data_IF_078156541574
#
_entry.id   IF_078156541574
#
_cell.length_a   1.000
_cell.length_b   1.000
_cell.length_c   1.000
_cell.angle_alpha   90.00
_cell.angle_beta   90.00
_cell.angle_gamma   90.00
#
_symmetry.space_group_name_H-M   'P 1'
#
loop_
_entity.id
_entity.type
_entity.pdbx_description
1 polymer ?
#
# COMPACT_ATOMS: atom_id res chain seq x y z
N UNK A 1 7.80 13.01 -3.14
CA UNK A 1 6.97 12.16 -4.72
C UNK A 1 5.52 11.95 -4.33
N UNK A 2 5.37 11.99 -5.60
CA UNK A 2 3.69 11.85 -6.26
C UNK A 2 2.89 11.00 -6.05
N UNK A 3 3.51 9.78 -5.68
CA UNK A 3 2.87 8.71 -5.80
C UNK A 3 2.58 7.92 -7.36
N UNK A 4 3.46 8.40 -7.76
CA UNK A 4 3.48 7.90 -9.23
C UNK A 4 3.80 6.70 -9.82
N UNK A 5 2.79 5.31 -10.35
CA UNK A 5 3.74 4.27 -10.52
C UNK A 5 4.83 4.24 -11.25
N UNK A 6 6.10 3.28 -10.03
CA UNK A 6 7.24 3.02 -11.24
C UNK A 6 7.27 1.24 -11.98
N UNK A 7 7.10 1.01 -11.39
CA UNK A 7 7.03 -0.63 -11.64
C UNK A 7 5.44 -1.64 -11.58
N UNK A 8 4.80 -1.99 -12.00
CA UNK A 8 3.98 -3.37 -11.84
C UNK A 8 4.17 -4.48 -12.32
N UNK A 9 4.33 -6.22 -11.42
CA UNK A 9 4.23 -7.19 -11.87
C UNK A 9 2.81 -7.46 -11.22
N UNK A 10 2.23 -8.46 -11.77
CA UNK A 10 1.27 -9.60 -12.04
C UNK A 10 1.52 -10.99 -12.17
N UNK A 11 1.79 -11.83 -11.38
CA UNK A 11 2.06 -12.91 -11.53
C UNK A 11 0.36 -13.80 -11.33
N UNK A 12 1.07 -15.23 -12.30
CA UNK A 12 0.30 -15.74 -13.41
C UNK A 12 -0.53 -16.61 -11.93
N UNK A 13 -1.65 -16.75 -12.38
CA UNK A 13 -2.93 -16.76 -11.61
C UNK A 13 -3.61 -16.50 -10.70
N UNK A 14 -2.77 -14.97 -10.55
CA UNK A 14 -3.33 -13.93 -9.69
C UNK A 14 -4.27 -12.98 -10.50
N UNK A 15 -5.77 -13.06 -9.15
CA UNK A 15 -6.73 -12.13 -9.74
C UNK A 15 -6.41 -10.65 -10.52
N UNK A 16 -7.39 -10.37 -11.61
CA UNK A 16 -7.08 -8.92 -12.19
C UNK A 16 -7.01 -7.64 -11.64
N UNK A 17 -8.16 -8.05 -10.62
CA UNK A 17 -7.92 -6.37 -9.79
C UNK A 17 -6.68 -6.55 -8.85
N UNK A 18 -6.07 -7.37 -8.42
CA UNK A 18 -5.13 -7.56 -7.94
C UNK A 18 -4.21 -6.51 -8.12
N UNK A 19 -3.55 -6.01 -9.53
CA UNK A 19 -3.01 -5.39 -9.78
C UNK A 19 -3.26 -3.96 -10.00
N UNK A 20 -4.44 -3.20 -9.91
CA UNK A 20 -5.26 -2.13 -9.13
C UNK A 20 -5.17 -1.76 -7.90
N UNK A 21 -5.64 -2.97 -6.72
CA UNK A 21 -5.27 -2.88 -5.57
C UNK A 21 -3.67 -2.38 -4.83
N UNK A 22 -3.02 -3.39 -5.27
CA UNK A 22 -1.65 -3.42 -5.08
C UNK A 22 -0.84 -1.97 -5.78
N UNK A 23 -1.62 -1.25 -6.35
CA UNK A 23 -0.85 0.03 -6.96
C UNK A 23 -1.41 1.04 -6.20
N UNK A 24 -2.34 1.14 -5.71
CA UNK A 24 -2.79 1.77 -4.75
C UNK A 24 -2.66 1.69 -3.34
N UNK A 25 -2.32 0.34 -3.39
CA UNK A 25 -2.17 0.24 -1.70
C UNK A 25 -0.66 1.19 -1.64
N UNK A 26 0.13 0.88 -2.64
CA UNK A 26 1.77 1.25 -2.84
C UNK A 26 1.63 3.03 -2.84
N UNK A 27 0.70 3.73 -3.38
CA UNK A 27 0.34 5.22 -3.80
C UNK A 27 -0.55 5.96 -2.89
N UNK A 28 -1.16 5.12 -1.80
CA UNK A 28 -1.79 5.48 -0.57
C UNK A 28 -0.60 5.43 0.45
N UNK A 29 0.25 4.39 0.72
CA UNK A 29 1.47 4.34 1.45
C UNK A 29 2.78 5.45 0.86
N UNK A 30 2.63 5.95 0.04
CA UNK A 30 3.57 6.98 -0.47
C UNK A 30 2.90 8.56 -0.34
N UNK A 31 2.14 8.61 -0.44
CA UNK A 31 1.30 10.12 -0.26
C UNK A 31 0.69 10.12 1.31
N UNK A 32 0.78 9.13 2.06
CA UNK A 32 0.25 8.65 3.46
C UNK A 32 1.26 8.64 4.25
N UNK A 33 2.81 8.47 3.71
CA UNK A 33 3.80 8.32 4.39
C UNK A 33 3.80 7.30 5.53
N UNK A 34 3.27 6.65 5.55
CA UNK A 34 2.99 5.40 6.77
C UNK A 34 2.15 4.48 5.88
N UNK A 35 2.06 3.27 6.16
CA UNK A 35 1.50 1.99 6.05
C UNK A 35 0.10 1.83 6.14
N UNK A 36 -0.50 1.00 5.07
CA UNK A 36 -2.17 1.39 4.66
C UNK A 36 -2.51 0.28 5.91
N UNK A 37 -1.88 -0.38 6.42
CA UNK A 37 -2.22 -0.67 7.74
C UNK A 37 -2.77 0.14 8.90
N UNK A 38 -2.23 1.17 8.91
CA UNK A 38 -2.79 2.08 9.95
C UNK A 38 -3.82 2.87 9.54
N UNK A 39 -3.94 3.09 7.92
CA UNK A 39 -5.74 3.58 7.57
C UNK A 39 -6.83 2.47 7.87
N UNK A 40 -6.05 0.81 7.50
CA UNK A 40 -7.25 0.03 8.06
C UNK A 40 -7.89 0.31 9.08
N UNK A 41 -6.67 -0.07 10.16
CA UNK A 41 -6.97 -0.20 11.83
C UNK A 41 -8.04 1.00 12.48
N UNK A 42 -7.36 2.29 11.43
CA UNK A 42 -8.41 3.70 12.26
C UNK A 42 -9.47 3.63 11.58
N UNK A 43 -10.23 3.24 10.65
CA UNK A 43 -11.57 2.76 9.64
C UNK A 43 -12.58 1.79 10.34
N UNK A 44 -11.37 1.06 11.43
CA UNK A 44 -12.37 -0.44 11.32
C UNK A 44 -12.00 0.36 12.53
N UNK A 45 -11.53 0.82 13.40
CA UNK A 45 -11.73 1.86 14.79
C UNK A 45 -12.57 2.77 14.70
N UNK A 46 -13.65 2.63 13.86
CA UNK A 46 -14.96 3.35 14.10
C UNK A 46 -14.89 5.01 13.07
N UNK A 47 -13.32 5.38 12.77
CA UNK A 47 -13.14 6.76 11.81
C UNK A 47 -13.89 6.45 10.63
N UNK A 48 -14.81 6.11 10.12
CA UNK A 48 -15.29 5.90 9.03
C UNK A 48 -15.12 6.91 8.26
N UNK A 49 -15.69 8.63 8.43
CA UNK A 49 -15.63 9.72 7.70
C UNK A 49 -14.07 9.80 6.96
N UNK A 50 -13.09 8.84 7.35
CA UNK A 50 -11.61 8.87 6.79
C UNK A 50 -12.25 8.63 5.20
N UNK A 51 -13.26 7.49 4.79
CA UNK A 51 -13.42 6.74 3.56
C UNK A 51 -13.53 8.24 2.55
N UNK A 52 -14.19 8.91 3.07
CA UNK A 52 -14.36 10.42 1.91
C UNK A 52 -12.85 10.98 1.74
N UNK A 53 -11.91 10.71 1.86
CA UNK A 53 -10.17 11.27 1.81
C UNK A 53 -10.12 10.93 0.28
N UNK A 54 -10.19 11.99 -0.69
CA UNK A 54 -10.93 12.06 -1.98
C UNK A 54 -8.88 11.06 -2.98
N UNK A 55 -7.74 11.13 -2.33
CA UNK A 55 -7.03 10.69 -2.71
C UNK A 55 -5.93 9.52 -2.23
N UNK A 56 -6.90 9.40 -1.32
CA UNK A 56 -6.50 7.27 -0.71
C UNK A 56 -7.74 6.72 -0.93
N UNK A 57 -7.59 5.56 -2.20
CA UNK A 57 -8.57 4.76 -2.75
C UNK A 57 -8.06 3.68 -2.17
N UNK A 58 -7.12 3.19 -1.63
CA UNK A 58 -6.85 1.73 -0.96
C UNK A 58 -6.18 2.04 0.31
N UNK A 59 -7.46 1.56 1.54
CA UNK A 59 -7.05 1.62 3.00
C UNK A 59 -6.60 0.35 3.42
N UNK A 60 -6.71 -0.58 2.94
CA UNK A 60 -6.60 -2.05 3.27
C UNK A 60 -4.84 -2.07 3.59
N UNK A 61 -4.52 -3.40 4.41
CA UNK A 61 -2.89 -3.42 4.53
C UNK A 61 -2.64 -4.40 3.30
N UNK A 62 -1.38 -3.85 3.09
CA UNK A 62 -0.64 -4.49 2.10
C UNK A 62 0.36 -3.22 1.14
N UNK A 63 0.23 -1.65 1.72
CA UNK A 63 1.00 -1.06 1.40
C UNK A 63 1.97 -0.16 2.22
N UNK A 64 3.28 -0.28 1.77
CA UNK A 64 4.21 -0.08 3.10
C UNK A 64 5.50 1.02 2.31
N UNK A 65 5.20 2.14 3.14
CA UNK A 65 6.47 3.27 2.62
C UNK A 65 7.88 2.55 2.10
N UNK A 66 9.06 3.40 1.55
CA UNK A 66 10.74 3.08 1.74
C UNK A 66 10.75 3.93 2.46
N UNK A 67 11.94 4.43 2.86
CA UNK A 67 12.37 5.33 3.83
C UNK A 67 13.98 5.12 3.64
N UNK A 68 14.40 6.66 3.27
CA UNK A 68 16.31 6.41 3.20
C UNK A 68 16.07 7.74 3.83
N UNK A 69 17.00 8.23 4.95
CA UNK A 69 17.24 8.80 5.60
C UNK A 69 16.10 9.71 6.39
N UNK A 70 15.43 8.87 6.85
CA UNK A 70 13.74 9.65 7.81
C UNK A 70 12.98 10.01 6.61
N UNK A 71 13.17 9.94 5.05
CA UNK A 71 12.22 10.26 4.31
C UNK A 71 11.51 9.45 3.33
N UNK A 72 10.49 9.55 3.16
CA UNK A 72 10.06 8.98 2.71
C UNK A 72 10.02 8.67 1.09
N UNK A 73 10.97 7.93 0.17
CA UNK A 73 11.26 7.97 -1.10
C UNK A 73 10.42 7.29 -2.36
N UNK A 74 9.48 6.52 -1.62
CA UNK A 74 8.31 5.55 -2.39
C UNK A 74 8.01 4.89 -1.58
N UNK A 75 6.73 3.49 -2.35
CA UNK A 75 6.38 2.75 -1.30
C UNK A 75 6.37 1.44 -2.22
N UNK A 76 6.02 0.13 -1.90
CA UNK A 76 5.74 -0.87 -2.34
C UNK A 76 3.94 -1.34 -1.56
N UNK A 77 3.62 -2.43 -2.60
CA UNK A 77 2.19 -2.30 -2.53
C UNK A 77 2.14 -3.93 -2.94
N UNK A 78 1.45 -4.30 -2.14
CA UNK A 78 1.43 -5.88 -2.21
C UNK A 78 -0.43 -6.18 -2.48
N UNK A 79 -0.97 -6.83 -3.53
CA UNK A 79 -2.56 -7.71 -3.45
C UNK A 79 -2.28 -8.78 -3.92
N UNK A 80 -2.99 -10.05 -3.09
CA UNK A 80 -3.44 -11.34 -3.69
C UNK A 80 -3.43 -12.44 -2.85
N UNK A 81 -2.86 -11.90 -1.56
CA UNK A 81 -3.27 -13.17 -0.70
C UNK A 81 -3.78 -12.42 0.73
N UNK A 82 -3.76 -13.36 1.96
CA UNK A 82 -4.06 -12.55 3.15
C UNK A 82 -3.24 -11.27 3.51
N UNK A 83 -4.08 -10.09 3.86
CA UNK A 83 -3.56 -9.21 4.40
C UNK A 83 -2.36 -9.10 4.97
N UNK A 84 -1.73 -9.70 5.91
CA UNK A 84 -0.99 -9.76 6.69
C UNK A 84 0.61 -10.50 5.71
N UNK A 85 0.18 -11.57 5.04
CA UNK A 85 1.05 -11.65 3.61
C UNK A 85 1.39 -10.47 3.25
N UNK A 86 0.14 -10.01 2.35
CA UNK A 86 0.85 -9.19 1.14
C UNK A 86 1.58 -8.15 2.29
N UNK A 87 1.21 -7.74 3.34
CA UNK A 87 2.14 -6.25 3.93
C UNK A 87 3.88 -7.60 4.39
N UNK A 88 3.80 -8.45 4.79
CA UNK A 88 4.72 -9.53 5.07
C UNK A 88 5.66 -8.82 3.27
N UNK A 89 5.56 -9.34 2.23
CA UNK A 89 6.16 -9.58 0.72
C UNK A 89 6.37 -8.17 0.56
N UNK A 90 5.24 -6.93 0.96
CA UNK A 90 5.85 -5.74 0.89
C UNK A 90 6.80 -4.95 1.40
N UNK A 91 7.00 -5.63 2.67
CA UNK A 91 8.15 -4.94 3.56
C UNK A 91 9.65 -5.60 3.38
N UNK A 92 9.49 -6.81 2.84
CA UNK A 92 10.50 -7.72 2.45
C UNK A 92 10.98 -6.86 0.72
N UNK A 93 10.45 -6.50 0.08
CA UNK A 93 10.72 -5.95 -1.14
C UNK A 93 11.05 -4.15 -0.82
N UNK A 94 10.64 -3.69 0.28
CA UNK A 94 11.22 -2.40 0.33
C UNK A 94 12.19 -2.24 0.93
N UNK A 95 12.46 -3.46 2.48
CA UNK A 95 13.81 -3.05 2.99
C UNK A 95 15.05 -4.20 2.09
N UNK A 96 14.97 -4.63 1.00
CA UNK A 96 15.67 -4.88 -0.41
C UNK A 96 16.34 -3.76 -0.97
N UNK A 97 16.00 -2.26 -0.74
CA UNK A 97 16.47 -1.53 -1.67
C UNK A 97 17.37 -0.36 -1.37
#
# INVERSE_FOLDING_TARGET
DGGHPLALERLDGCAPIGAYIATEKARSAALGRRETKRYEDMINGGRSAFLSVPLLQATLEGGVPILVDGQVVGAVGVSGVRAEEDARVARIGAEGL
#
